data_IF_792891513735
#
_entry.id   IF_792891513735
#
_cell.length_a   1.000
_cell.length_b   1.000
_cell.length_c   1.000
_cell.angle_alpha   90.00
_cell.angle_beta   90.00
_cell.angle_gamma   90.00
#
_symmetry.space_group_name_H-M   'P 1'
#
loop_
_entity.id
_entity.type
_entity.pdbx_description
1 polymer ?
#
# COMPACT_ATOMS: atom_id res chain seq x y z
N UNK A 1 16.43 4.80 -14.90
CA UNK A 1 15.63 6.43 -16.31
C UNK A 1 16.58 7.30 -16.38
N UNK A 2 17.61 7.94 -15.80
CA UNK A 2 18.24 9.27 -16.17
C UNK A 2 19.22 8.14 -17.26
N UNK A 3 19.87 6.99 -17.14
CA UNK A 3 21.04 6.35 -17.79
C UNK A 3 20.12 6.06 -19.09
N UNK A 4 19.13 5.40 -18.96
CA UNK A 4 17.66 5.03 -20.24
C UNK A 4 17.58 6.03 -20.72
N UNK A 5 17.07 7.34 -20.49
CA UNK A 5 16.85 8.20 -21.48
C UNK A 5 17.70 9.13 -22.07
N UNK A 6 18.75 9.34 -21.06
CA UNK A 6 19.12 10.73 -21.13
C UNK A 6 20.97 10.03 -21.57
N UNK A 7 21.44 8.84 -21.55
CA UNK A 7 22.48 8.40 -21.12
C UNK A 7 23.63 9.14 -20.28
N UNK A 8 23.09 9.82 -19.17
CA UNK A 8 23.72 10.12 -17.73
C UNK A 8 23.60 9.16 -16.90
N UNK A 9 25.25 8.32 -16.48
CA UNK A 9 25.23 7.62 -15.32
C UNK A 9 25.18 8.80 -13.63
N UNK A 10 24.09 8.72 -12.99
CA UNK A 10 24.15 9.36 -11.70
C UNK A 10 24.81 8.70 -10.70
N UNK A 11 25.89 9.29 -9.69
CA UNK A 11 26.61 8.42 -8.71
C UNK A 11 25.47 8.25 -7.54
N UNK A 12 25.45 7.44 -6.90
CA UNK A 12 24.34 7.01 -5.84
C UNK A 12 24.88 7.13 -4.23
N UNK A 13 25.88 8.20 -3.79
CA UNK A 13 26.88 8.48 -3.29
C UNK A 13 26.26 8.69 -1.54
N UNK A 14 25.39 9.36 -1.58
CA UNK A 14 24.77 10.10 -0.24
C UNK A 14 23.06 9.61 -0.20
N UNK A 15 22.74 8.96 -1.15
CA UNK A 15 21.08 8.52 -0.94
C UNK A 15 20.38 7.64 1.11
N UNK A 16 21.71 7.28 1.56
CA UNK A 16 21.64 6.98 2.72
C UNK A 16 22.03 7.69 3.86
N UNK A 17 22.68 9.08 3.55
CA UNK A 17 23.44 9.78 4.96
C UNK A 17 22.27 10.71 5.49
N UNK A 18 22.59 10.86 6.80
CA UNK A 18 21.68 11.75 8.02
C UNK A 18 21.30 12.78 7.45
N UNK A 19 20.20 13.13 6.33
CA UNK A 19 19.97 14.59 6.17
C UNK A 19 19.59 16.13 7.01
N UNK A 20 19.37 15.24 8.71
CA UNK A 20 18.99 15.76 9.15
C UNK A 20 20.26 16.83 10.12
N UNK A 21 21.44 16.46 10.08
CA UNK A 21 22.29 17.07 9.92
C UNK A 21 22.76 18.76 9.54
N UNK A 22 22.83 19.07 10.70
CA UNK A 22 23.24 20.47 9.84
C UNK A 22 24.72 21.33 10.52
N UNK A 23 25.38 22.25 9.78
CA UNK A 23 25.39 22.70 8.59
C UNK A 23 25.17 21.31 7.32
N UNK A 24 24.69 21.20 6.22
CA UNK A 24 24.46 20.40 4.95
C UNK A 24 25.95 20.47 5.08
N UNK A 25 26.49 19.02 3.79
CA UNK A 25 27.99 19.06 4.01
C UNK A 25 28.06 19.71 2.20
N UNK A 26 28.90 20.51 1.85
CA UNK A 26 28.49 20.55 0.23
C UNK A 26 28.57 19.58 -0.64
N UNK A 27 28.96 18.60 -0.44
CA UNK A 27 28.83 17.42 -1.57
C UNK A 27 27.54 16.66 -1.88
N UNK A 28 26.94 16.94 -0.33
CA UNK A 28 25.28 16.73 -0.53
C UNK A 28 24.59 17.73 -1.33
N UNK A 29 24.77 19.02 -1.24
CA UNK A 29 24.31 19.96 -1.71
C UNK A 29 23.98 19.58 -3.11
N UNK A 30 25.43 19.58 -3.63
CA UNK A 30 25.62 19.27 -5.00
C UNK A 30 24.65 17.83 -5.66
N UNK A 31 24.93 16.54 -4.82
CA UNK A 31 24.30 15.25 -4.88
C UNK A 31 22.45 15.97 -5.09
N UNK A 32 21.72 16.71 -4.29
CA UNK A 32 20.67 16.96 -4.45
C UNK A 32 20.47 17.97 -5.57
N UNK A 33 21.20 18.90 -5.73
CA UNK A 33 21.34 19.70 -7.06
C UNK A 33 21.06 19.10 -8.37
N UNK A 34 22.28 17.76 -8.25
CA UNK A 34 22.20 17.14 -9.87
C UNK A 34 20.95 16.32 -9.58
N UNK A 35 20.38 15.51 -8.47
CA UNK A 35 19.29 15.22 -8.67
C UNK A 35 17.78 15.42 -8.94
N UNK A 36 17.84 17.21 -9.30
CA UNK A 36 16.95 18.06 -9.29
C UNK A 36 17.31 18.72 -11.20
N UNK A 37 18.28 19.19 -11.10
CA UNK A 37 18.85 19.81 -12.75
C UNK A 37 17.96 18.96 -13.84
N UNK A 38 18.34 17.47 -13.83
CA UNK A 38 17.94 16.76 -15.09
C UNK A 38 16.24 16.20 -15.02
N UNK A 39 15.64 16.84 -14.02
CA UNK A 39 14.03 16.56 -14.30
C UNK A 39 13.08 16.83 -15.38
N UNK A 40 13.49 18.33 -15.76
CA UNK A 40 13.27 18.64 -17.01
C UNK A 40 13.61 17.89 -18.08
N UNK A 41 14.59 17.87 -18.25
CA UNK A 41 14.70 16.97 -19.52
C UNK A 41 14.65 15.20 -19.49
N UNK A 42 14.54 14.51 -17.83
CA UNK A 42 14.03 13.92 -18.10
C UNK A 42 12.33 13.59 -18.39
N UNK A 43 11.61 14.51 -18.14
CA UNK A 43 10.03 14.99 -18.69
C UNK A 43 9.66 15.30 -19.84
N UNK A 44 10.99 15.68 -20.65
CA UNK A 44 10.82 16.34 -22.01
C UNK A 44 11.20 14.67 -22.59
N UNK A 45 12.16 14.18 -22.45
CA UNK A 45 12.34 12.55 -22.98
C UNK A 45 10.75 11.54 -22.79
N UNK A 46 10.16 11.79 -22.03
CA UNK A 46 9.34 11.07 -21.22
C UNK A 46 8.31 11.23 -22.20
N UNK A 47 7.69 12.52 -22.41
CA UNK A 47 6.63 13.40 -22.89
C UNK A 47 6.86 12.64 -24.47
N UNK A 48 7.95 12.70 -25.25
CA UNK A 48 8.32 12.31 -26.16
C UNK A 48 7.93 11.14 -26.27
N UNK A 49 8.65 10.45 -25.52
CA UNK A 49 8.19 8.62 -26.05
C UNK A 49 6.10 8.32 -25.70
N UNK A 50 5.57 8.82 -24.78
CA UNK A 50 4.08 8.74 -24.69
C UNK A 50 3.80 9.68 -25.67
N UNK A 51 4.03 10.56 -26.53
CA UNK A 51 3.59 11.10 -27.74
C UNK A 51 3.87 9.80 -28.81
N UNK A 52 5.38 9.61 -29.05
CA UNK A 52 5.15 8.50 -30.17
C UNK A 52 4.48 7.06 -29.96
N UNK A 53 4.22 6.47 -28.74
CA UNK A 53 3.46 5.76 -28.44
C UNK A 53 1.91 5.70 -28.22
N UNK A 54 1.43 7.07 -28.49
CA UNK A 54 0.11 7.87 -28.45
C UNK A 54 -0.85 7.50 -27.18
N UNK A 55 0.01 7.54 -25.89
CA UNK A 55 -0.10 7.36 -24.44
C UNK A 55 0.05 9.01 -23.90
N UNK A 56 0.12 9.68 -24.21
CA UNK A 56 0.07 11.19 -23.94
C UNK A 56 -1.06 11.65 -22.89
N UNK A 57 -2.17 11.71 -23.43
CA UNK A 57 -3.33 11.79 -23.16
C UNK A 57 -3.55 11.22 -21.97
N UNK A 58 -3.55 9.16 -22.50
CA UNK A 58 -3.82 8.29 -20.90
C UNK A 58 -2.54 8.99 -19.60
N UNK A 59 -1.62 9.59 -20.03
CA UNK A 59 -0.46 9.90 -18.83
C UNK A 59 -1.28 11.44 -18.00
N UNK A 60 -1.67 12.79 -19.34
CA UNK A 60 -2.60 13.32 -18.28
C UNK A 60 -3.79 13.34 -17.92
N UNK A 61 -4.32 12.45 -17.87
CA UNK A 61 -5.24 11.88 -17.47
C UNK A 61 -5.31 11.37 -15.65
N UNK A 62 -4.32 10.75 -15.77
CA UNK A 62 -3.48 9.62 -15.25
C UNK A 62 -3.02 10.92 -13.21
N UNK A 63 -2.10 12.53 -14.42
CA UNK A 63 -1.77 13.22 -13.73
C UNK A 63 -3.01 13.99 -12.91
N UNK A 64 -4.07 14.50 -13.92
CA UNK A 64 -4.90 15.28 -13.49
C UNK A 64 -5.43 14.25 -12.18
N UNK A 65 -6.11 13.04 -12.85
CA UNK A 65 -6.49 12.42 -11.74
C UNK A 65 -6.01 12.56 -10.01
N UNK A 66 -4.62 12.29 -10.15
CA UNK A 66 -3.56 12.10 -9.04
C UNK A 66 -4.47 13.85 -7.59
N UNK A 67 -3.84 15.09 -8.71
CA UNK A 67 -4.03 16.09 -8.53
C UNK A 67 -5.15 16.44 -7.87
N UNK A 68 -6.54 15.70 -8.48
CA UNK A 68 -7.54 16.39 -8.09
C UNK A 68 -7.75 15.42 -6.66
N UNK A 69 -7.39 14.49 -6.47
CA UNK A 69 -7.28 13.82 -5.42
C UNK A 69 -6.97 14.61 -4.02
N UNK A 70 -5.81 15.30 -4.66
CA UNK A 70 -5.39 15.85 -3.60
C UNK A 70 -5.74 17.63 -3.75
N UNK A 71 -6.37 18.36 -4.32
CA UNK A 71 -7.13 19.88 -4.33
C UNK A 71 -7.24 20.14 -3.32
N UNK A 72 -8.18 19.51 -2.87
CA UNK A 72 -8.85 19.82 -1.40
C UNK A 72 -8.44 18.80 0.03
N UNK A 73 -6.89 18.22 -0.27
CA UNK A 73 -6.32 17.54 1.08
C UNK A 73 -5.71 18.63 2.20
N UNK A 74 -6.43 18.30 2.93
CA UNK A 74 -6.07 19.19 4.23
C UNK A 74 -5.50 18.23 4.77
N UNK A 75 -3.75 18.39 5.34
CA UNK A 75 -2.91 17.86 5.86
C UNK A 75 -3.66 17.66 7.75
N UNK A 76 -4.62 17.04 8.10
CA UNK A 76 -4.74 16.69 9.10
C UNK A 76 -4.11 16.11 10.55
N UNK A 77 -3.13 16.53 11.60
CA UNK A 77 -2.91 15.99 11.86
C UNK A 77 -3.10 14.16 12.93
N UNK A 78 -4.66 14.45 13.08
CA UNK A 78 -5.08 13.26 13.11
C UNK A 78 -4.31 11.91 12.62
N UNK A 79 -3.58 11.21 13.04
CA UNK A 79 -3.80 9.98 12.52
C UNK A 79 -4.93 9.09 12.19
N UNK A 80 -5.00 8.56 10.67
CA UNK A 80 -5.97 8.14 10.21
C UNK A 80 -6.46 6.96 11.50
N UNK A 81 -7.63 6.70 11.61
CA UNK A 81 -8.01 5.72 12.24
C UNK A 81 -7.61 4.67 12.55
N UNK A 82 -7.38 3.56 13.30
CA UNK A 82 -6.68 2.54 13.15
C UNK A 82 -5.61 2.09 12.80
N UNK A 83 -4.27 3.63 12.11
CA UNK A 83 -3.33 2.87 11.66
C UNK A 83 -2.37 2.21 12.50
N UNK A 84 -2.42 2.45 13.69
CA UNK A 84 -2.14 1.34 15.11
C UNK A 84 -2.04 -0.17 14.57
N UNK A 85 -3.35 -1.05 13.84
CA UNK A 85 -3.51 -1.82 13.33
C UNK A 85 -2.53 -2.42 12.02
N UNK A 86 -1.73 -1.28 11.48
CA UNK A 86 -0.77 -1.94 11.15
C UNK A 86 0.58 -1.87 11.47
N UNK A 87 0.96 -2.05 12.47
CA UNK A 87 2.14 -1.98 13.30
C UNK A 87 2.74 -3.48 13.06
N UNK A 88 3.74 -3.43 12.78
CA UNK A 88 4.51 -5.07 11.95
C UNK A 88 4.78 -6.24 13.23
N UNK A 89 4.20 -7.38 13.29
CA UNK A 89 4.09 -8.46 14.30
C UNK A 89 2.81 -8.40 14.29
N UNK A 90 1.92 -7.55 14.23
CA UNK A 90 0.30 -7.49 14.98
C UNK A 90 -0.14 -9.22 14.54
N UNK A 91 0.23 -10.08 13.86
CA UNK A 91 -0.23 -11.43 13.97
C UNK A 91 0.58 -12.13 14.68
N UNK A 92 0.99 -12.06 15.55
CA UNK A 92 1.53 -12.12 17.02
C UNK A 92 0.37 -12.02 18.21
N UNK A 93 -0.75 -11.35 18.01
CA UNK A 93 -1.29 -10.71 18.70
C UNK A 93 -2.97 -11.79 19.06
N UNK A 94 -3.11 -12.01 20.14
CA UNK A 94 -4.61 -13.16 19.95
C UNK A 94 -5.54 -13.13 20.83
N UNK A 95 -5.58 -11.74 21.68
CA UNK A 95 -6.54 -11.39 22.20
C UNK A 95 -6.45 -9.71 22.52
N UNK A 96 -7.73 -8.97 22.55
CA UNK A 96 -8.23 -7.94 22.67
C UNK A 96 -7.50 -6.86 23.57
N UNK A 97 -6.83 -7.44 24.68
CA UNK A 97 -6.34 -6.60 25.73
C UNK A 97 -5.06 -6.59 25.33
N UNK A 98 -4.25 -7.71 24.46
CA UNK A 98 -3.06 -7.46 23.88
C UNK A 98 -2.97 -6.51 22.83
N UNK A 99 -4.04 -6.83 22.18
CA UNK A 99 -4.63 -5.85 20.94
C UNK A 99 -5.02 -4.25 21.64
N UNK A 100 -5.27 -3.79 22.81
CA UNK A 100 -5.26 -2.73 23.33
C UNK A 100 -4.39 -2.38 23.89
N UNK A 101 -2.87 -3.08 24.28
CA UNK A 101 -2.16 -2.49 24.88
C UNK A 101 -1.29 -1.44 23.71
N UNK A 102 -0.87 -2.92 22.55
CA UNK A 102 -0.32 -2.61 21.32
C UNK A 102 -0.98 -1.00 20.74
N UNK A 103 -2.10 -0.67 20.77
CA UNK A 103 -2.64 0.84 20.44
C UNK A 103 -2.40 1.78 21.52
N UNK A 104 -2.69 1.78 22.66
CA UNK A 104 -2.19 2.19 24.01
C UNK A 104 -0.79 3.05 23.85
N UNK A 105 0.04 1.71 23.25
CA UNK A 105 1.37 2.28 23.02
C UNK A 105 1.99 2.92 21.46
N UNK A 106 1.37 2.54 20.86
CA UNK A 106 1.45 3.48 19.61
C UNK A 106 0.52 4.20 19.45
N UNK A 107 -0.32 4.85 20.26
CA UNK A 107 -0.43 6.57 20.52
C UNK A 107 0.40 7.32 21.12
N UNK A 108 0.87 6.57 22.48
CA UNK A 108 1.88 7.14 22.82
C UNK A 108 3.04 7.25 22.80
N UNK A 109 3.41 6.30 21.49
CA UNK A 109 4.54 6.57 21.03
C UNK A 109 4.69 7.90 19.99
N UNK A 110 3.44 7.70 18.82
CA UNK A 110 3.52 9.05 17.88
C UNK A 110 2.86 10.52 18.48
N UNK A 111 2.19 10.26 20.11
CA UNK A 111 2.11 11.76 20.28
C UNK A 111 3.87 12.05 21.21
N UNK A 112 4.60 11.49 21.40
CA UNK A 112 6.05 11.50 22.19
C UNK A 112 6.74 12.18 20.72
N UNK A 113 6.95 11.41 19.63
CA UNK A 113 8.08 11.28 18.73
C UNK A 113 7.00 12.60 18.31
N UNK A 114 5.98 13.75 18.08
CA UNK A 114 5.55 14.27 17.43
C UNK A 114 5.94 15.88 18.60
N UNK A 115 6.26 15.36 20.22
CA UNK A 115 6.75 16.26 21.17
C UNK A 115 7.93 16.84 21.12
N UNK A 116 8.92 15.44 20.29
CA UNK A 116 10.60 15.74 20.42
C UNK A 116 11.15 15.53 18.76
N UNK A 117 10.45 15.62 18.00
CA UNK A 117 10.29 16.16 16.38
C UNK A 117 10.94 14.69 16.19
N UNK A 118 11.01 13.62 16.73
CA UNK A 118 11.43 12.73 16.40
C UNK A 118 10.66 11.33 15.35
N UNK A 119 11.02 10.63 14.37
CA UNK A 119 10.84 9.46 14.01
C UNK A 119 9.80 8.46 14.90
N UNK A 120 8.93 8.16 14.69
CA UNK A 120 7.93 7.43 15.96
C UNK A 120 8.98 5.89 16.21
N UNK A 121 9.40 5.27 14.72
CA UNK A 121 10.35 4.13 15.02
C UNK A 121 11.64 4.68 15.78
N UNK A 122 11.94 5.88 15.72
CA UNK A 122 13.34 6.02 16.63
C UNK A 122 12.87 5.97 18.16
N UNK A 123 11.98 6.41 18.40
CA UNK A 123 11.21 6.53 19.88
C UNK A 123 11.11 5.13 20.41
N UNK A 124 10.13 4.40 19.74
CA UNK A 124 10.38 2.86 20.21
C UNK A 124 9.57 2.10 18.74
N UNK A 125 10.25 0.78 18.55
CA UNK A 125 9.93 0.68 17.10
C UNK A 125 8.96 -0.50 17.59
N UNK A 126 8.03 -0.87 16.20
CA UNK A 126 6.88 -1.46 16.41
C UNK A 126 7.11 -2.89 16.95
N UNK A 127 8.38 -4.00 16.86
CA UNK A 127 9.12 -4.79 17.46
C UNK A 127 9.32 -4.64 19.07
N UNK A 128 9.43 -3.86 19.69
CA UNK A 128 9.60 -3.55 21.37
C UNK A 128 7.86 -3.12 21.48
N UNK A 129 7.06 -2.42 20.78
CA UNK A 129 5.64 -2.16 20.99
C UNK A 129 5.12 -3.93 21.17
N UNK A 130 5.37 -4.85 20.23
CA UNK A 130 4.62 -6.01 20.43
C UNK A 130 5.09 -6.81 21.45
N UNK A 131 6.20 -6.34 21.85
CA UNK A 131 7.01 -7.29 22.72
C UNK A 131 6.66 -6.67 24.48
N UNK A 132 6.18 -5.65 24.36
CA UNK A 132 5.83 -5.24 25.68
C UNK A 132 4.14 -5.83 25.81
N UNK A 133 3.42 -5.46 24.66
CA UNK A 133 2.18 -5.65 24.74
C UNK A 133 1.58 -7.07 25.25
N UNK A 134 2.78 -8.37 24.45
CA UNK A 134 2.83 -9.73 24.46
C UNK A 134 3.19 -10.27 26.27
N UNK A 135 4.09 -9.25 26.48
CA UNK A 135 5.09 -10.07 27.59
C UNK A 135 4.63 -9.56 29.04
N UNK A 136 4.12 -8.01 29.13
CA UNK A 136 3.63 -7.16 29.90
C UNK A 136 3.91 -6.73 31.17
N UNK A 137 5.22 -6.57 31.01
CA UNK A 137 6.08 -6.37 31.97
C UNK A 137 5.32 -5.10 33.16
N UNK A 138 5.46 -5.62 34.78
CA UNK A 138 4.73 -4.71 35.42
C UNK A 138 5.85 -3.50 36.32
N UNK A 139 6.94 -3.66 36.31
CA UNK A 139 7.79 -2.53 36.47
C UNK A 139 9.13 -2.32 35.76
N UNK A 140 9.54 -1.57 35.89
CA UNK A 140 10.95 -0.65 35.06
C UNK A 140 12.07 -1.28 34.76
N UNK A 141 12.47 -2.63 35.72
CA UNK A 141 13.39 -3.02 35.29
C UNK A 141 13.00 -3.92 34.35
N UNK A 142 11.83 -4.89 34.42
CA UNK A 142 11.83 -5.65 33.48
C UNK A 142 11.13 -4.40 31.98
N UNK A 143 10.76 -3.75 31.81
CA UNK A 143 10.52 -2.60 30.38
C UNK A 143 12.30 -2.41 30.10
N UNK A 144 12.79 -1.90 30.76
CA UNK A 144 14.45 -1.30 30.46
C UNK A 144 14.77 -3.40 29.73
N UNK A 145 15.03 -4.05 30.10
CA UNK A 145 15.40 -5.20 30.06
C UNK A 145 15.00 -5.84 28.66
N UNK A 146 13.53 -5.25 28.72
CA UNK A 146 13.07 -5.68 27.20
C UNK A 146 13.36 -4.94 25.66
N UNK A 147 13.29 -3.35 26.55
CA UNK A 147 13.20 -2.91 25.24
C UNK A 147 14.44 -1.64 25.51
N UNK A 148 15.17 -1.33 26.47
CA UNK A 148 16.58 -1.07 26.20
C UNK A 148 17.51 -0.75 25.58
N UNK A 149 17.59 -2.15 24.72
CA UNK A 149 18.58 -1.95 23.74
C UNK A 149 18.10 -1.61 22.25
N UNK A 150 16.48 -1.15 22.07
CA UNK A 150 15.95 -1.30 21.04
C UNK A 150 15.13 0.25 21.19
N UNK A 151 15.56 0.71 21.61
CA UNK A 151 15.68 2.28 21.32
C UNK A 151 16.97 2.97 21.47
N UNK A 152 16.68 4.24 20.17
CA UNK A 152 17.90 5.13 19.69
C UNK A 152 17.88 6.38 20.58
N UNK A 153 16.88 6.49 21.98
CA UNK A 153 17.08 7.78 22.83
C UNK A 153 18.10 7.32 24.06
N UNK A 154 18.79 8.83 24.08
CA UNK A 154 19.79 8.41 25.29
C UNK A 154 19.08 8.65 26.66
N UNK A 155 17.91 8.96 26.76
CA UNK A 155 17.31 9.04 27.77
C UNK A 155 15.63 8.14 27.59
N UNK A 156 15.31 6.95 27.12
CA UNK A 156 14.28 6.08 27.23
C UNK A 156 13.68 6.39 28.44
N UNK A 157 12.18 6.92 27.98
CA UNK A 157 10.74 7.22 29.12
C UNK A 157 10.39 5.65 29.46
N UNK A 158 11.08 5.08 30.07
CA UNK A 158 10.25 3.36 30.89
C UNK A 158 9.23 4.02 31.32
N UNK A 159 9.14 4.67 32.03
CA UNK A 159 8.28 4.93 33.05
C UNK A 159 6.87 5.68 32.41
N UNK A 160 7.19 6.11 31.20
CA UNK A 160 5.83 6.55 29.99
C UNK A 160 4.95 4.76 29.73
N UNK A 161 5.94 4.24 29.55
CA UNK A 161 5.54 2.80 29.00
C UNK A 161 4.89 2.10 29.77
N UNK A 162 5.45 1.86 30.66
CA UNK A 162 5.14 1.37 32.33
C UNK A 162 3.82 1.90 32.56
N UNK A 163 3.61 3.10 32.47
CA UNK A 163 2.21 3.50 32.34
C UNK A 163 1.14 3.45 31.59
N UNK A 164 1.40 3.43 30.68
CA UNK A 164 0.39 3.14 29.32
C UNK A 164 0.13 1.88 29.33
N UNK A 165 1.08 0.72 29.86
CA UNK A 165 0.45 -0.45 30.01
C UNK A 165 -0.35 -1.21 31.34
N UNK A 166 0.28 -0.33 32.49
CA UNK A 166 -0.81 -0.39 33.63
C UNK A 166 -2.08 0.33 33.17
N UNK A 167 -2.74 1.08 32.84
CA UNK A 167 -3.27 1.84 32.08
C UNK A 167 -3.84 0.53 31.01
N UNK A 168 -3.65 0.60 30.51
CA UNK A 168 -4.40 -0.51 29.07
C UNK A 168 -4.62 -1.91 29.97
N UNK A 169 -3.92 -2.26 30.53
CA UNK A 169 -4.04 -3.57 31.82
C UNK A 169 -6.24 -3.12 32.58
N UNK A 170 -5.93 -1.87 32.79
CA UNK A 170 -7.65 -1.47 33.34
C UNK A 170 -8.43 -1.34 32.50
N UNK A 171 -8.17 -1.24 30.66
CA UNK A 171 -9.60 -1.38 30.29
C UNK A 171 -10.26 -2.19 30.02
N UNK A 172 -11.65 -1.65 30.06
CA UNK A 172 -12.40 -2.46 30.22
C UNK A 172 -12.96 -3.53 29.07
N UNK A 173 -13.69 -4.88 29.09
CA UNK A 173 -14.21 -5.74 27.80
C UNK A 173 -14.23 -4.50 27.08
N UNK A 174 -15.66 -4.19 26.69
CA UNK A 174 -16.49 -3.29 26.10
C UNK A 174 -15.93 -2.16 25.24
N UNK A 175 -14.95 -1.38 25.50
CA UNK A 175 -13.99 -0.78 25.46
C UNK A 175 -12.92 -1.19 24.78
N UNK A 176 -12.15 -2.62 24.97
CA UNK A 176 -11.30 -2.83 24.21
C UNK A 176 -11.48 -3.12 22.23
N UNK A 177 -10.44 -2.93 21.82
CA UNK A 177 -10.60 -3.10 20.40
C UNK A 177 -10.96 -4.44 19.70
N UNK A 178 -11.69 -4.71 18.58
CA UNK A 178 -12.22 -5.89 18.17
C UNK A 178 -10.76 -6.02 17.25
N UNK A 179 -10.62 -7.57 17.71
CA UNK A 179 -9.59 -8.56 17.14
C UNK A 179 -9.82 -8.55 15.65
N UNK A 180 -11.32 -8.54 14.67
CA UNK A 180 -11.22 -8.51 13.43
C UNK A 180 -12.08 -7.33 13.30
N UNK A 181 -11.77 -6.25 12.37
CA UNK A 181 -12.90 -5.21 11.92
C UNK A 181 -13.37 -6.18 10.61
N UNK A 182 -14.75 -5.89 10.14
CA UNK A 182 -15.60 -6.61 9.31
C UNK A 182 -14.74 -5.88 8.30
N UNK A 183 -13.95 -6.60 7.39
CA UNK A 183 -13.34 -6.19 6.40
C UNK A 183 -14.98 -5.88 4.85
N UNK A 184 -14.72 -4.85 4.41
CA UNK A 184 -15.77 -4.69 3.22
C UNK A 184 -14.90 -5.21 1.92
N UNK A 185 -13.90 -6.03 2.01
CA UNK A 185 -13.23 -6.26 1.09
C UNK A 185 -13.78 -7.87 0.54
N UNK A 186 -13.43 -8.22 -1.01
CA UNK A 186 -13.90 -9.08 -1.01
C UNK A 186 -13.43 -10.63 -0.74
N UNK A 187 -14.18 -11.63 -0.58
CA UNK A 187 -13.26 -12.68 -0.27
C UNK A 187 -12.27 -13.39 -1.08
N UNK A 188 -10.89 -13.92 -0.43
CA UNK A 188 -9.61 -14.39 -1.13
C UNK A 188 -10.21 -15.16 -2.88
N UNK A 189 -9.32 -14.78 -3.71
CA UNK A 189 -9.82 -15.25 -4.72
C UNK A 189 -10.11 -17.27 -4.90
N UNK A 190 -9.03 -17.67 -3.36
CA UNK A 190 -9.07 -18.91 -3.64
C UNK A 190 -10.30 -19.53 -3.47
N UNK A 191 -11.37 -19.17 -2.37
CA UNK A 191 -12.70 -19.54 -2.08
C UNK A 191 -13.53 -19.27 -2.57
N UNK A 192 -13.55 -18.49 -4.23
CA UNK A 192 -14.71 -18.19 -4.91
C UNK A 192 -15.48 -19.24 -6.05
N UNK A 193 -14.39 -20.15 -6.24
CA UNK A 193 -14.97 -21.53 -6.64
C UNK A 193 -16.32 -21.89 -5.78
N UNK A 194 -16.13 -21.65 -4.64
CA UNK A 194 -17.13 -22.49 -3.74
C UNK A 194 -18.58 -21.54 -3.30
N UNK A 195 -17.85 -19.94 -3.36
CA UNK A 195 -18.85 -18.90 -2.83
C UNK A 195 -19.49 -18.63 -3.96
N UNK A 196 -19.00 -17.95 -5.06
CA UNK A 196 -19.02 -17.55 -6.20
C UNK A 196 -18.72 -17.82 -7.59
N UNK A 197 -18.86 -19.40 -7.62
CA UNK A 197 -18.64 -19.85 -9.20
C UNK A 197 -18.76 -19.26 -10.08
N UNK A 198 -20.08 -18.27 -10.56
CA UNK A 198 -19.91 -18.01 -11.66
C UNK A 198 -19.20 -16.29 -11.73
N UNK A 199 -18.77 -16.31 -10.53
CA UNK A 199 -18.04 -14.96 -9.95
C UNK A 199 -16.43 -15.14 -10.34
N UNK A 200 -16.36 -16.36 -10.28
CA UNK A 200 -15.28 -17.05 -10.69
C UNK A 200 -14.77 -16.85 -11.99
N UNK A 201 -15.81 -17.64 -12.63
CA UNK A 201 -15.84 -17.96 -14.22
C UNK A 201 -15.22 -16.49 -15.08
N UNK A 202 -16.38 -15.27 -14.12
CA UNK A 202 -16.32 -14.10 -15.45
C UNK A 202 -14.97 -13.21 -14.61
N UNK A 203 -14.48 -13.72 -13.68
CA UNK A 203 -12.99 -13.37 -13.29
C UNK A 203 -11.94 -13.40 -13.96
N UNK A 204 -11.76 -15.26 -14.29
CA UNK A 204 -10.78 -16.03 -15.39
C UNK A 204 -10.98 -15.28 -16.47
N UNK A 205 -11.92 -15.26 -17.01
CA UNK A 205 -12.05 -15.05 -18.69
C UNK A 205 -11.86 -13.45 -18.45
N UNK A 206 -12.26 -12.22 -17.67
CA UNK A 206 -11.86 -11.25 -17.65
C UNK A 206 -10.11 -10.63 -17.31
N UNK A 207 -9.73 -11.89 -16.73
CA UNK A 207 -8.40 -11.62 -16.00
C UNK A 207 -7.80 -11.71 -17.84
N UNK A 208 -8.05 -13.07 -18.34
CA UNK A 208 -7.29 -13.57 -19.59
C UNK A 208 -7.37 -12.34 -20.74
N UNK A 209 -8.80 -11.74 -20.97
CA UNK A 209 -8.70 -10.51 -22.03
C UNK A 209 -8.09 -9.11 -21.48
N UNK A 210 -7.82 -9.16 -20.45
CA UNK A 210 -7.15 -8.19 -20.01
C UNK A 210 -5.27 -8.44 -19.85
N UNK A 211 -5.16 -9.27 -19.78
CA UNK A 211 -3.50 -9.68 -20.14
C UNK A 211 -3.24 -9.55 -21.96
N UNK A 212 -4.51 -10.61 -22.65
CA UNK A 212 -4.23 -10.24 -23.69
C UNK A 212 -4.11 -8.58 -24.43
N UNK A 213 -5.18 -7.60 -23.84
CA UNK A 213 -5.22 -6.40 -24.32
C UNK A 213 -3.67 -5.71 -23.54
N UNK A 214 -3.17 -6.04 -22.34
CA UNK A 214 -2.21 -5.27 -21.83
C UNK A 214 -0.62 -5.70 -22.85
N UNK A 215 -1.32 -7.07 -23.30
CA UNK A 215 0.11 -7.55 -24.37
C UNK A 215 0.19 -5.95 -25.65
N UNK A 216 -1.34 -6.01 -26.32
CA UNK A 216 -1.44 -5.13 -27.48
C UNK A 216 -1.01 -3.99 -27.37
N UNK A 217 -0.92 -3.52 -26.17
CA UNK A 217 -1.15 -1.76 -26.09
C UNK A 217 0.33 -1.59 -25.10
N UNK A 218 1.20 -2.63 -24.41
CA UNK A 218 2.19 -2.49 -23.61
C UNK A 218 1.94 -1.64 -22.95
N UNK A 219 0.94 -2.00 -21.94
CA UNK A 219 0.87 -0.90 -20.30
C UNK A 219 0.77 -2.49 -19.65
N UNK A 220 1.31 -2.67 -18.61
CA UNK A 220 1.19 -3.66 -17.60
C UNK A 220 -0.11 -3.80 -16.82
N UNK A 221 -0.63 -4.93 -16.74
CA UNK A 221 -2.35 -4.94 -16.43
C UNK A 221 -2.86 -4.30 -15.03
N UNK A 222 -2.02 -4.23 -14.27
CA UNK A 222 -2.32 -3.20 -12.92
C UNK A 222 -2.06 -2.27 -13.11
N UNK A 223 -1.39 -1.75 -14.55
CA UNK A 223 -1.34 0.01 -14.59
C UNK A 223 -3.12 0.25 -15.35
N UNK A 224 -3.64 -0.79 -16.27
CA UNK A 224 -4.37 -0.65 -17.16
C UNK A 224 -5.99 -0.49 -16.11
N UNK A 225 -6.01 -1.40 -15.48
CA UNK A 225 -7.06 -1.19 -14.18
C UNK A 225 -6.62 -1.92 -12.91
N UNK A 226 -7.15 -1.57 -11.57
CA UNK A 226 -6.69 -2.01 -10.84
C UNK A 226 -7.33 -3.13 -10.39
N UNK A 227 -6.67 -4.44 -10.21
CA UNK A 227 -7.12 -5.81 -9.83
C UNK A 227 -8.31 -6.26 -9.22
N UNK A 228 -8.48 -5.09 -7.86
CA UNK A 228 -9.66 -5.31 -7.19
C UNK A 228 -11.01 -4.62 -7.74
N UNK A 229 -11.26 -3.26 -8.81
CA UNK A 229 -11.48 -3.34 -9.70
C UNK A 229 -12.71 -3.97 -10.44
N UNK A 230 -11.71 -5.12 -11.34
CA UNK A 230 -12.47 -6.44 -11.72
C UNK A 230 -12.54 -7.30 -10.65
N UNK A 231 -12.38 -7.51 -9.77
CA UNK A 231 -12.83 -8.83 -8.75
C UNK A 231 -14.14 -8.06 -8.64
N UNK A 232 -14.86 -6.73 -8.31
CA UNK A 232 -15.57 -5.97 -7.29
C UNK A 232 -16.73 -5.68 -8.63
N UNK A 233 -16.35 -6.09 -9.74
CA UNK A 233 -17.61 -6.09 -10.86
C UNK A 233 -17.62 -7.70 -11.41
N UNK A 234 -16.49 -8.87 -11.30
CA UNK A 234 -16.85 -10.03 -11.43
C UNK A 234 -17.89 -10.63 -10.30
N UNK A 235 -17.73 -9.97 -9.10
CA UNK A 235 -18.33 -11.13 -7.92
C UNK A 235 -19.77 -10.15 -7.97
N UNK A 236 -20.23 -9.45 -8.59
CA UNK A 236 -21.24 -8.68 -8.56
C UNK A 236 -22.45 -9.71 -9.72
N UNK A 237 -23.19 -9.90 -9.40
CA UNK A 237 -24.82 -9.93 -10.57
C UNK A 237 -24.65 -8.90 -11.26
N UNK A 238 -24.63 -9.61 -12.84
CA UNK A 238 -24.75 -8.72 -13.94
C UNK A 238 -26.10 -8.43 -14.29
N UNK A 239 -26.33 -7.65 -14.78
CA UNK A 239 -27.79 -7.30 -15.33
C UNK A 239 -28.22 -8.57 -16.07
N UNK A 240 -29.52 -8.54 -16.09
CA UNK A 240 -30.14 -9.57 -16.67
C UNK A 240 -30.01 -9.81 -19.01
N UNK A 241 -30.24 -8.66 -19.16
CA UNK A 241 -30.12 -7.92 -20.51
C UNK A 241 -28.50 -8.00 -20.94
N UNK A 242 -27.88 -8.82 -21.51
CA UNK A 242 -26.72 -8.69 -22.45
C UNK A 242 -26.22 -7.17 -22.65
N UNK A 243 -26.92 -6.02 -23.52
CA UNK A 243 -27.56 -5.34 -23.69
C UNK A 243 -26.69 -4.16 -22.93
N UNK A 244 -27.10 -3.92 -21.38
CA UNK A 244 -26.77 -3.32 -20.76
C UNK A 244 -25.64 -3.93 -19.84
N UNK A 245 -24.52 -4.92 -20.24
CA UNK A 245 -23.41 -4.84 -19.88
C UNK A 245 -22.45 -3.90 -19.73
N UNK A 246 -21.93 -3.27 -20.76
CA UNK A 246 -21.23 -2.08 -21.23
C UNK A 246 -21.53 -1.11 -20.30
N UNK A 247 -22.79 -0.63 -20.20
CA UNK A 247 -23.37 0.10 -18.92
C UNK A 247 -23.06 -0.03 -17.93
N UNK A 248 -23.29 -1.20 -17.09
CA UNK A 248 -23.15 -1.93 -15.86
C UNK A 248 -21.74 -1.60 -15.64
N UNK A 249 -21.00 -2.11 -16.68
CA UNK A 249 -19.36 -2.02 -16.63
C UNK A 249 -18.81 -0.50 -16.25
N UNK A 250 -19.22 0.54 -17.15
CA UNK A 250 -18.77 2.22 -17.20
C UNK A 250 -19.19 2.51 -16.07
N UNK A 251 -19.88 2.07 -15.43
CA UNK A 251 -21.01 2.90 -14.00
C UNK A 251 -19.85 2.40 -12.95
N UNK A 252 -19.97 1.26 -13.02
CA UNK A 252 -18.84 0.16 -12.05
C UNK A 252 -17.61 1.12 -11.90
N UNK A 253 -16.63 1.15 -13.33
CA UNK A 253 -15.51 1.73 -13.21
C UNK A 253 -15.80 3.76 -12.80
N UNK A 254 -16.51 4.25 -13.10
CA UNK A 254 -16.57 5.02 -13.01
C UNK A 254 -16.79 5.67 -11.49
N UNK A 255 -17.40 4.74 -10.77
CA UNK A 255 -17.82 5.02 -9.42
C UNK A 255 -16.36 4.60 -8.42
N UNK A 256 -15.91 3.64 -9.34
CA UNK A 256 -14.71 3.35 -8.49
C UNK A 256 -13.22 4.14 -8.82
N UNK A 257 -13.32 5.43 -9.70
CA UNK A 257 -12.69 6.23 -10.04
C UNK A 257 -11.32 5.77 -11.10
N UNK A 258 -11.76 4.91 -11.95
CA UNK A 258 -11.14 4.78 -12.94
C UNK A 258 -11.08 5.82 -13.84
N UNK A 259 -9.91 6.10 -14.51
CA UNK A 259 -9.87 7.21 -15.99
C UNK A 259 -10.53 6.77 -16.93
N UNK A 260 -11.00 7.59 -17.62
CA UNK A 260 -11.87 7.53 -18.98
C UNK A 260 -11.09 6.76 -19.71
N UNK A 261 -9.79 6.91 -20.23
CA UNK A 261 -8.67 6.11 -21.03
C UNK A 261 -8.67 4.50 -20.52
N UNK A 262 -9.12 4.22 -19.35
CA UNK A 262 -8.81 2.97 -19.08
C UNK A 262 -10.37 2.10 -18.90
N UNK A 263 -11.74 3.03 -18.91
CA UNK A 263 -12.86 3.12 -19.18
C UNK A 263 -12.89 2.23 -20.76
N UNK A 264 -12.53 3.19 -21.21
CA UNK A 264 -12.38 3.12 -22.69
C UNK A 264 -12.50 1.59 -23.20
N UNK A 265 -10.99 1.46 -22.75
CA UNK A 265 -10.33 0.43 -23.01
C UNK A 265 -10.90 -1.34 -22.84
N UNK A 266 -11.10 -1.20 -21.59
CA UNK A 266 -11.14 -2.36 -20.57
C UNK A 266 -12.69 -2.45 -20.88
N UNK A 267 -13.37 -1.51 -21.04
CA UNK A 267 -14.93 -2.28 -21.12
C UNK A 267 -15.04 -3.40 -21.83
N UNK A 268 -14.92 -3.60 -22.91
CA UNK A 268 -15.35 -4.58 -23.85
C UNK A 268 -14.55 -6.12 -23.16
N UNK A 269 -13.43 -5.85 -22.62
CA UNK A 269 -12.87 -6.95 -22.55
C UNK A 269 -13.60 -7.82 -21.05
N UNK A 270 -14.03 -6.77 -20.14
CA UNK A 270 -14.95 -7.26 -19.07
C UNK A 270 -16.24 -7.42 -19.42
N UNK A 271 -16.51 -6.35 -20.16
CA UNK A 271 -18.02 -6.80 -20.74
C UNK A 271 -18.23 -8.47 -21.26
N UNK A 272 -17.32 -8.78 -22.06
CA UNK A 272 -17.70 -9.87 -22.70
C UNK A 272 -17.42 -11.05 -21.44
N UNK A 273 -16.89 -11.13 -20.47
CA UNK A 273 -16.58 -12.04 -19.59
C UNK A 273 -18.02 -12.15 -18.76
N UNK A 274 -18.77 -11.23 -18.58
CA UNK A 274 -20.13 -11.39 -17.60
C UNK A 274 -20.86 -12.16 -17.91
N UNK A 275 -20.74 -12.88 -19.25
CA UNK A 275 -22.09 -14.20 -19.55
C UNK A 275 -21.03 -15.77 -18.96
N UNK A 276 -19.78 -15.01 -18.98
CA UNK A 276 -19.60 -16.87 -18.53
C UNK A 276 -20.08 -17.10 -17.38
N UNK A 277 -19.86 -19.10 -17.55
CA UNK A 277 -20.36 -19.69 -16.46
C UNK A 277 -19.31 -20.82 -16.00
N UNK A 278 -18.96 -21.13 -17.01
CA UNK A 278 -17.51 -21.77 -16.64
C UNK A 278 -16.17 -21.16 -16.88
N UNK A 279 -15.09 -21.51 -15.79
CA UNK A 279 -13.91 -20.98 -15.82
C UNK A 279 -12.98 -21.33 -16.80
N UNK A 280 -12.12 -20.13 -17.37
CA UNK A 280 -11.00 -20.57 -18.04
C UNK A 280 -9.72 -20.89 -16.97
N UNK A 281 -9.12 -22.09 -17.94
CA UNK A 281 -8.21 -22.95 -17.21
C UNK A 281 -7.22 -22.28 -17.70
N UNK A 282 -6.80 -21.18 -16.98
CA UNK A 282 -5.08 -20.27 -16.97
C UNK A 282 -3.86 -21.28 -16.62
N UNK A 283 -3.29 -21.76 -17.59
CA UNK A 283 -1.64 -22.29 -16.95
C UNK A 283 -1.58 -21.29 -16.01
N UNK A 284 -0.87 -21.70 -14.40
CA UNK A 284 -0.39 -20.94 -13.98
C UNK A 284 0.96 -20.28 -14.50
N UNK A 285 1.67 -19.48 -14.50
CA UNK A 285 2.57 -19.09 -14.56
C UNK A 285 3.40 -20.11 -14.02
N UNK A 286 4.56 -20.79 -14.90
CA UNK A 286 5.81 -21.10 -14.09
C UNK A 286 6.61 -20.26 -13.22
N UNK A 287 6.23 -20.99 -12.05
CA UNK A 287 7.00 -20.27 -10.66
C UNK A 287 8.33 -20.02 -11.25
N UNK A 288 8.96 -18.74 -11.03
CA UNK A 288 10.47 -18.48 -11.72
C UNK A 288 11.41 -19.22 -10.82
N UNK A 289 11.86 -20.47 -11.45
CA UNK A 289 13.03 -21.05 -10.54
C UNK A 289 13.67 -20.32 -10.02
N UNK A 290 13.81 -20.79 -8.78
CA UNK A 290 14.65 -19.60 -7.44
C UNK A 290 15.55 -19.19 -7.89
N UNK A 291 16.25 -18.00 -7.72
CA UNK A 291 17.49 -17.13 -8.04
C UNK A 291 18.45 -18.26 -7.49
N UNK A 292 19.58 -18.98 -8.30
CA UNK A 292 20.60 -20.05 -7.16
C UNK A 292 20.80 -18.92 -5.91
N UNK A 293 20.57 -19.78 -4.73
CA UNK A 293 20.87 -19.34 -3.32
C UNK A 293 22.71 -18.63 -3.34
N UNK A 294 23.38 -17.49 -3.08
CA UNK A 294 24.63 -17.51 -3.60
C UNK A 294 25.09 -17.05 -1.87
N UNK A 295 25.56 -18.38 -1.56
CA UNK A 295 26.56 -18.86 -0.60
C UNK A 295 27.31 -17.68 -0.45
N UNK A 296 27.86 -16.85 0.52
CA UNK A 296 28.85 -16.59 0.97
C UNK A 296 28.45 -15.62 2.18
#
# INVERSE_FOLDING_TARGET
MAESLLELQLAKEHSAVDWSIRPLRPEWITYAALDVDILLDIRNAVEQLLTEQNKLKWAKQDFASILKGYQNYVFTDAAKPDRWRRTSGMHKVRDRLTMTIVRDLWLSRDELAREIDLAPGRVLGDDAIIELATKRPDNLEAVAKLIGRRTRLEAPPFNRWLSVLTLALKTPLDSQPELRVASQSLPPIKIWKDRNPLGYARLTHARAALIELSTQIQIPTENLVTPELVRKICWQQPPASSSEYENFVIEQLTSMGARPWQIELVTPAISASLPQTEPLIIPEPAEAEGEPEVAQ
#
